data_IF_431609725801
#
_entry.id   IF_431609725801
#
_cell.length_a   1.000
_cell.length_b   1.000
_cell.length_c   1.000
_cell.angle_alpha   90.00
_cell.angle_beta   90.00
_cell.angle_gamma   90.00
#
_symmetry.space_group_name_H-M   'P 1'
#
loop_
_entity.id
_entity.type
_entity.pdbx_description
1 polymer ?
#
# COMPACT_ATOMS: atom_id res chain seq x y z
N UNK A 1 -10.80 3.95 5.03
CA UNK A 1 -10.61 4.97 3.56
C UNK A 1 -10.45 4.54 2.56
N UNK A 2 -11.40 3.80 1.27
CA UNK A 2 -11.31 3.13 0.37
C UNK A 2 -10.58 4.04 -0.86
N UNK A 3 -9.74 3.36 -1.77
CA UNK A 3 -9.21 4.32 -2.74
C UNK A 3 -10.54 4.71 -3.78
N UNK A 4 -11.72 4.22 -3.46
CA UNK A 4 -12.81 4.54 -4.09
C UNK A 4 -13.32 6.25 -4.70
N UNK A 5 -12.37 6.83 -4.03
CA UNK A 5 -12.35 8.30 -4.98
C UNK A 5 -11.55 9.00 -6.29
N UNK A 6 -10.13 8.06 -5.69
CA UNK A 6 -9.12 8.16 -6.27
C UNK A 6 -9.13 7.55 -7.88
N UNK A 7 -10.16 6.23 -7.99
CA UNK A 7 -10.44 5.70 -9.40
C UNK A 7 -11.27 6.62 -10.22
N UNK A 8 -11.86 7.59 -9.88
CA UNK A 8 -12.95 8.41 -10.47
C UNK A 8 -12.64 9.06 -11.67
N UNK A 9 -11.03 9.50 -10.84
CA UNK A 9 -10.85 10.48 -12.07
C UNK A 9 -9.22 10.20 -12.46
N UNK A 10 -8.61 8.90 -12.43
CA UNK A 10 -7.29 8.51 -12.67
C UNK A 10 -6.45 9.38 -11.62
N UNK A 11 -6.47 9.63 -10.51
CA UNK A 11 -5.58 10.94 -9.91
C UNK A 11 -4.87 9.32 -8.88
N UNK A 12 -3.60 9.66 -9.72
CA UNK A 12 -2.37 8.57 -9.17
C UNK A 12 -1.72 9.17 -8.02
N UNK A 13 -1.87 10.46 -7.88
CA UNK A 13 -1.14 11.07 -6.53
C UNK A 13 -1.83 10.98 -5.54
N UNK A 14 -3.12 10.91 -5.56
CA UNK A 14 -4.10 10.89 -4.89
C UNK A 14 -3.73 9.57 -4.16
N UNK A 15 -4.16 8.35 -5.54
CA UNK A 15 -3.95 6.68 -4.80
C UNK A 15 -2.70 7.05 -3.89
N UNK A 16 -1.38 7.34 -4.16
CA UNK A 16 -0.22 7.38 -3.35
C UNK A 16 -0.18 7.94 -2.32
N UNK A 17 -0.71 9.01 -2.06
CA UNK A 17 -1.07 9.54 -0.79
C UNK A 17 -1.87 8.83 -0.07
N UNK A 18 -3.05 8.00 -0.50
CA UNK A 18 -3.95 7.19 0.66
C UNK A 18 -3.27 5.24 0.45
N UNK A 19 -2.09 5.15 -0.54
CA UNK A 19 -1.43 3.98 -0.01
C UNK A 19 -0.20 4.18 1.15
N UNK A 20 0.08 5.32 0.97
CA UNK A 20 1.25 5.99 1.90
C UNK A 20 0.08 6.05 3.38
N UNK A 21 -0.95 6.43 3.42
CA UNK A 21 -1.40 6.67 4.63
C UNK A 21 -1.81 5.37 5.26
N UNK A 22 -2.19 4.70 4.51
CA UNK A 22 -2.30 3.10 4.82
C UNK A 22 -1.79 2.45 5.63
N UNK A 23 -0.69 2.53 5.29
CA UNK A 23 0.80 1.82 5.40
C UNK A 23 1.14 2.45 6.96
N UNK A 24 1.40 3.90 6.88
CA UNK A 24 1.76 4.45 8.16
C UNK A 24 0.60 4.09 9.38
N UNK A 25 -0.68 4.36 9.03
CA UNK A 25 -1.48 3.71 10.11
C UNK A 25 -1.36 2.48 10.82
N UNK A 26 -1.09 1.43 9.69
CA UNK A 26 -0.70 -0.31 10.42
C UNK A 26 0.60 0.00 11.20
N UNK A 27 1.29 0.77 10.72
CA UNK A 27 2.42 0.84 11.50
C UNK A 27 2.69 1.62 12.91
N UNK A 28 1.46 2.67 12.91
CA UNK A 28 1.70 3.32 13.90
C UNK A 28 0.82 2.16 15.01
N UNK A 29 -0.08 1.55 14.25
CA UNK A 29 -0.88 0.30 15.56
C UNK A 29 -0.05 -0.60 15.54
N UNK A 30 0.82 -1.05 15.03
CA UNK A 30 1.85 -2.25 15.45
C UNK A 30 3.09 -1.90 16.54
N UNK A 31 2.79 -0.15 17.15
CA UNK A 31 3.77 0.30 18.06
C UNK A 31 4.89 -0.34 17.62
N UNK A 32 5.45 -0.28 16.53
CA UNK A 32 7.01 -0.01 16.18
C UNK A 32 7.50 0.89 14.85
N UNK A 33 8.25 1.46 16.34
CA UNK A 33 8.58 2.90 15.91
C UNK A 33 9.35 3.15 14.55
N UNK A 34 10.61 1.98 14.23
CA UNK A 34 11.33 1.99 13.34
C UNK A 34 10.76 1.50 12.71
N UNK A 35 9.71 0.88 11.97
CA UNK A 35 8.62 0.42 10.41
C UNK A 35 8.16 1.63 10.17
N UNK A 36 7.61 2.66 11.55
CA UNK A 36 6.90 3.87 11.21
C UNK A 36 7.87 4.94 10.58
N UNK A 37 9.03 4.84 11.14
CA UNK A 37 10.09 6.01 10.24
C UNK A 37 10.89 5.34 9.13
N UNK A 38 10.78 4.44 8.96
CA UNK A 38 11.17 3.49 7.45
C UNK A 38 10.29 3.67 6.41
N UNK A 39 9.05 3.86 7.05
CA UNK A 39 8.02 4.22 5.39
C UNK A 39 7.88 5.81 5.49
N UNK A 40 7.90 6.48 6.66
CA UNK A 40 8.47 7.90 6.19
C UNK A 40 9.39 8.72 5.16
N UNK A 41 10.53 7.72 5.66
CA UNK A 41 11.86 7.82 4.72
C UNK A 41 11.52 7.52 2.92
N UNK A 42 10.95 6.39 2.99
CA UNK A 42 10.94 5.54 2.14
C UNK A 42 9.61 6.09 0.93
N UNK A 43 8.37 6.73 1.44
CA UNK A 43 7.84 7.70 0.61
C UNK A 43 8.46 8.71 -0.45
N UNK A 44 9.42 9.29 -0.15
CA UNK A 44 9.87 9.95 -1.55
C UNK A 44 10.71 9.29 -2.77
N UNK A 45 10.47 8.19 -2.32
CA UNK A 45 11.26 6.88 -3.21
C UNK A 45 10.18 6.52 -4.12
N UNK A 46 8.98 6.02 -3.20
CA UNK A 46 7.93 5.90 -4.10
C UNK A 46 7.25 6.67 -4.76
N UNK A 47 7.37 7.87 -4.44
CA UNK A 47 6.54 8.77 -5.03
C UNK A 47 7.27 9.21 -6.50
N UNK A 48 8.43 8.94 -6.26
CA UNK A 48 9.43 9.26 -7.82
C UNK A 48 9.53 8.17 -8.60
N UNK A 49 9.26 6.60 -7.78
CA UNK A 49 8.95 5.42 -9.14
C UNK A 49 7.34 5.69 -9.63
N UNK A 50 6.95 6.17 -9.18
CA UNK A 50 5.38 6.84 -9.34
C UNK A 50 5.12 7.00 -10.77
N UNK A 51 6.09 8.40 -10.62
CA UNK A 51 6.02 9.70 -11.40
C UNK A 51 6.56 9.06 -13.05
N UNK A 52 6.96 7.64 -13.29
CA UNK A 52 7.76 7.03 -14.49
C UNK A 52 6.37 7.00 -15.46
N UNK A 53 5.38 6.82 -14.49
CA UNK A 53 4.50 6.10 -15.45
C UNK A 53 4.15 4.82 -15.78
N UNK A 54 4.55 3.94 -14.72
CA UNK A 54 4.78 2.31 -14.72
C UNK A 54 3.32 1.81 -14.40
N UNK A 55 2.73 2.99 -13.73
CA UNK A 55 1.55 1.89 -13.31
C UNK A 55 0.43 2.38 -13.99
N UNK A 56 -0.52 1.78 -14.38
CA UNK A 56 -2.02 1.27 -15.09
C UNK A 56 -3.33 1.49 -13.87
N UNK A 57 -4.53 1.64 -14.34
CA UNK A 57 -5.78 1.61 -13.77
C UNK A 57 -5.45 0.01 -13.58
N UNK A 58 -5.91 -1.04 -14.45
CA UNK A 58 -5.30 -2.51 -13.13
C UNK A 58 -4.18 -2.67 -12.13
N UNK A 59 -3.48 -1.95 -12.33
CA UNK A 59 -2.54 -1.67 -11.03
C UNK A 59 -3.21 -1.16 -9.31
N UNK A 60 -3.85 -0.63 -10.00
CA UNK A 60 -4.17 0.47 -8.99
C UNK A 60 -5.51 -0.52 -8.21
N UNK A 61 -6.46 -0.89 -9.35
CA UNK A 61 -7.50 -1.97 -8.93
C UNK A 61 -6.83 -3.16 -8.13
N UNK A 62 -5.74 -3.73 -8.31
CA UNK A 62 -5.01 -5.19 -7.93
C UNK A 62 -4.57 -4.56 -6.51
N UNK A 63 -3.82 -3.18 -6.30
CA UNK A 63 -3.43 -2.81 -4.67
C UNK A 63 -4.55 -2.86 -4.36
N UNK A 64 -5.57 -2.18 -4.60
CA UNK A 64 -6.76 -1.86 -3.40
C UNK A 64 -7.60 -3.26 -2.94
N UNK A 65 -7.75 -3.85 -3.62
CA UNK A 65 -7.98 -5.57 -3.48
C UNK A 65 -6.79 -6.05 -2.74
N UNK A 66 -5.86 -6.09 -2.45
CA UNK A 66 -4.67 -6.91 -1.85
C UNK A 66 -4.82 -6.02 -0.43
N UNK A 67 -4.94 -4.81 -0.33
CA UNK A 67 -5.31 -3.60 1.00
C UNK A 67 -6.63 -3.54 1.70
N UNK A 68 -7.73 -4.20 0.74
CA UNK A 68 -8.72 -5.10 1.51
C UNK A 68 -8.75 -6.06 2.14
N UNK A 69 -8.11 -7.01 1.62
CA UNK A 69 -7.55 -8.40 2.24
C UNK A 69 -6.54 -7.68 3.54
N UNK A 70 -5.94 -7.00 3.56
CA UNK A 70 -5.41 -6.42 4.73
C UNK A 70 -6.13 -6.48 5.84
N UNK A 71 -6.92 -5.29 5.75
CA UNK A 71 -8.17 -4.77 6.04
C UNK A 71 -8.70 -5.61 7.19
N UNK A 72 -9.13 -6.43 6.26
CA UNK A 72 -10.04 -7.54 6.81
C UNK A 72 -9.33 -8.86 7.53
N UNK A 73 -8.21 -9.11 7.25
CA UNK A 73 -7.65 -9.82 8.30
C UNK A 73 -7.21 -9.18 9.81
N UNK A 74 -6.44 -7.71 9.88
CA UNK A 74 -6.77 -6.91 10.65
C UNK A 74 -7.77 -6.73 11.64
N UNK A 75 -8.80 -6.45 11.01
CA UNK A 75 -10.16 -6.56 11.58
C UNK A 75 -10.75 -7.27 12.57
N UNK A 76 -10.60 -8.93 11.65
CA UNK A 76 -10.64 -10.20 12.15
C UNK A 76 -9.66 -10.26 13.41
N UNK A 77 -8.33 -9.48 13.91
CA UNK A 77 -7.38 -9.52 14.45
C UNK A 77 -6.77 -11.19 14.61
N UNK A 78 -6.36 -11.12 13.42
CA UNK A 78 -6.35 -12.77 12.63
C UNK A 78 -4.30 -12.13 12.42
N UNK A 79 -3.45 -11.91 12.99
CA UNK A 79 -1.82 -12.06 12.98
C UNK A 79 -1.39 -12.47 12.03
N UNK A 80 -1.68 -13.82 12.26
CA UNK A 80 -1.12 -14.73 11.07
C UNK A 80 -1.95 -14.10 9.32
N UNK A 81 -2.89 -14.43 9.67
CA UNK A 81 -3.66 -13.87 8.07
C UNK A 81 -3.01 -12.41 7.80
N UNK A 82 -2.92 -11.37 8.56
CA UNK A 82 -2.05 -9.91 8.52
C UNK A 82 -0.77 -10.24 7.92
N UNK A 83 -0.53 -11.15 8.36
CA UNK A 83 1.10 -11.02 7.79
C UNK A 83 1.39 -11.68 6.45
N UNK A 84 0.63 -12.80 6.17
CA UNK A 84 0.40 -13.50 5.39
C UNK A 84 0.01 -12.50 3.66
N UNK A 85 -0.95 -11.93 4.06
CA UNK A 85 -1.65 -11.12 3.19
C UNK A 85 -0.55 -9.89 2.82
N UNK A 86 -0.10 -8.96 3.74
CA UNK A 86 0.80 -7.19 3.85
C UNK A 86 2.20 -8.95 2.78
N UNK A 87 2.58 -9.64 2.89
CA UNK A 87 3.84 -10.86 2.67
C UNK A 87 3.28 -10.44 0.91
N UNK A 88 1.98 -11.07 1.00
CA UNK A 88 1.68 -11.19 -1.17
C UNK A 88 1.29 -9.27 -1.48
N UNK A 89 1.07 -8.81 -0.25
CA UNK A 89 1.04 -7.48 -1.29
C UNK A 89 2.37 -6.76 -1.91
N UNK A 90 3.55 -6.89 -0.95
CA UNK A 90 4.94 -6.42 -1.08
C UNK A 90 5.29 -7.36 -2.17
N UNK A 91 5.09 -9.05 -2.37
CA UNK A 91 5.84 -9.98 -3.97
C UNK A 91 5.33 -8.75 -4.72
N UNK A 92 3.59 -8.84 -4.42
CA UNK A 92 3.09 -8.13 -5.97
C UNK A 92 3.78 -6.57 -6.41
N UNK A 93 3.97 -6.20 -5.38
CA UNK A 93 4.75 -4.78 -5.25
C UNK A 93 5.66 -4.47 -6.51
N UNK A 94 6.39 -5.40 -5.82
CA UNK A 94 7.96 -5.92 -6.24
C UNK A 94 7.68 -6.11 -7.66
N UNK A 95 6.73 -6.99 -8.20
CA UNK A 95 6.71 -7.21 -9.73
C UNK A 95 5.80 -5.80 -10.03
N UNK A 96 4.98 -5.45 -9.62
CA UNK A 96 4.69 -4.15 -10.41
C UNK A 96 5.61 -2.75 -10.84
N UNK A 97 6.44 -2.77 -9.73
CA UNK A 97 7.94 -1.60 -10.17
C UNK A 97 9.24 -2.18 -10.53
N UNK A 98 9.35 -3.32 -10.76
CA UNK A 98 10.23 -4.13 -11.45
C UNK A 98 11.62 -3.92 -10.54
N UNK A 99 11.69 -4.14 -8.82
CA UNK A 99 12.67 -3.92 -8.39
C UNK A 99 13.28 -5.27 -7.71
N UNK A 100 13.37 -6.38 -9.04
CA UNK A 100 13.92 -7.40 -9.64
C UNK A 100 14.40 -7.81 -10.77
#
# INVERSE_FOLDING_TARGET
MLCSGAFANYNFQKFLEYDIDFHLSIAKGSHNQIIYELLLTSRKLITHISKSGLMGIEDMVGVDIEHVAILEALRARDPQRAQEAMALHMLNSNKRYKLS
#
